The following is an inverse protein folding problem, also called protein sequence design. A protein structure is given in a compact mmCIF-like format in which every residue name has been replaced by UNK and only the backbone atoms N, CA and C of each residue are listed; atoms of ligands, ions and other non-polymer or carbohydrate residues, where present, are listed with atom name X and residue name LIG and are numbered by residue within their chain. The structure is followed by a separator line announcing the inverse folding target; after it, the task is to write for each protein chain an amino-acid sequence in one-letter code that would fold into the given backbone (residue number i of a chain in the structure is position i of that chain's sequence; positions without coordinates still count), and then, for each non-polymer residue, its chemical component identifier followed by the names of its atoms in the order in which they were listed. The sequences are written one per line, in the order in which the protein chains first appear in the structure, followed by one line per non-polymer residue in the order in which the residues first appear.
data_IF_867889830701
#
_entry.id   IF_867889830701
#
_cell.length_a   1.000
_cell.length_b   1.000
_cell.length_c   1.000
_cell.angle_alpha   90.00
_cell.angle_beta   90.00
_cell.angle_gamma   90.00
#
_symmetry.space_group_name_H-M   'P 1'
#
loop_
_entity.id
_entity.type
_entity.pdbx_description
1 polymer ?
#
# COMPACT_ATOMS: atom_id res chain seq x y z
N UNK A 1 16.86 7.55 30.75
CA UNK A 1 17.22 6.38 30.41
C UNK A 1 17.21 6.02 29.06
N UNK A 2 18.78 5.89 28.38
CA UNK A 2 18.95 5.38 27.44
C UNK A 2 18.36 4.24 27.05
N UNK A 3 18.01 4.10 25.51
CA UNK A 3 17.40 3.10 25.48
C UNK A 3 18.42 1.92 24.48
N UNK A 4 18.69 0.53 24.96
CA UNK A 4 19.76 -0.15 24.65
C UNK A 4 20.20 -0.37 22.91
N UNK A 5 21.15 0.02 22.40
CA UNK A 5 21.22 -0.31 20.92
C UNK A 5 20.91 -1.16 20.46
N UNK A 6 21.26 -2.43 21.47
CA UNK A 6 21.04 -4.13 20.70
C UNK A 6 19.67 -4.28 20.92
N UNK A 7 18.77 -3.54 22.10
CA UNK A 7 17.27 -4.03 21.74
C UNK A 7 16.83 -2.67 20.87
N UNK A 8 16.86 -1.76 20.13
CA UNK A 8 16.90 -1.18 18.75
C UNK A 8 17.01 -2.32 17.78
N UNK A 9 18.18 -2.84 17.58
CA UNK A 9 18.80 -3.42 16.80
C UNK A 9 17.73 -4.79 16.41
N UNK A 10 17.30 -5.36 17.65
CA UNK A 10 16.30 -6.69 17.35
C UNK A 10 15.22 -6.50 17.79
N UNK A 11 14.47 -5.17 18.17
CA UNK A 11 13.26 -4.94 17.16
C UNK A 11 13.34 -4.13 16.38
N UNK A 12 14.68 -3.73 15.31
CA UNK A 12 14.12 -3.61 14.44
C UNK A 12 13.14 -4.68 12.95
N UNK A 13 13.73 -5.79 13.25
CA UNK A 13 13.61 -6.75 12.26
C UNK A 13 12.05 -6.49 12.19
N UNK A 14 11.44 -6.58 13.06
CA UNK A 14 9.84 -6.84 12.67
C UNK A 14 9.47 -5.34 12.42
N UNK A 15 8.94 -5.35 11.73
CA UNK A 15 8.04 -4.28 11.23
C UNK A 15 7.43 -3.55 12.22
N UNK A 16 8.09 -1.98 11.90
CA UNK A 16 7.18 -1.11 13.59
C UNK A 16 7.41 -1.05 14.48
N UNK A 17 7.71 -2.32 15.40
CA UNK A 17 8.40 -2.61 16.60
C UNK A 17 9.18 -2.49 16.88
N UNK A 18 10.43 -1.64 16.31
CA UNK A 18 11.28 -1.13 16.26
C UNK A 18 11.18 0.60 16.51
N UNK A 19 9.63 1.18 16.28
CA UNK A 19 9.07 2.65 16.24
C UNK A 19 8.80 2.76 17.37
N UNK A 20 7.98 1.63 17.65
CA UNK A 20 7.00 1.32 19.06
C UNK A 20 8.28 1.16 20.50
N UNK A 21 9.53 0.81 20.10
CA UNK A 21 10.53 0.28 21.21
C UNK A 21 11.24 1.71 21.47
N UNK A 22 11.10 2.84 20.01
CA UNK A 22 11.46 4.29 20.07
C UNK A 22 10.74 5.10 20.88
N UNK A 23 9.35 4.84 21.10
CA UNK A 23 8.36 5.31 22.03
C UNK A 23 7.43 5.88 20.80
N UNK A 24 7.41 5.75 19.41
CA UNK A 24 6.35 6.15 19.18
C UNK A 24 5.56 5.33 18.25
N UNK A 25 4.32 5.24 19.53
CA UNK A 25 4.11 4.24 18.84
C UNK A 25 2.58 4.43 18.11
N UNK A 26 1.92 5.44 17.75
CA UNK A 26 1.37 5.55 16.32
C UNK A 26 2.19 5.44 15.05
N UNK A 27 3.28 6.02 14.79
CA UNK A 27 4.20 5.53 13.48
C UNK A 27 4.55 4.19 13.56
N UNK A 28 4.75 3.25 14.78
CA UNK A 28 4.91 1.67 14.68
C UNK A 28 4.01 0.65 13.88
N UNK A 29 2.27 1.51 14.82
CA UNK A 29 1.12 0.83 14.76
C UNK A 29 0.73 0.86 13.21
N UNK A 30 0.67 2.11 12.65
CA UNK A 30 1.08 1.99 11.02
C UNK A 30 1.68 1.47 10.07
N UNK A 31 3.12 1.43 10.41
CA UNK A 31 3.88 0.87 9.77
C UNK A 31 3.93 -1.60 10.14
N UNK A 32 3.29 -1.31 11.24
CA UNK A 32 2.61 -2.71 11.61
C UNK A 32 1.72 -3.19 10.63
N UNK A 33 0.61 -2.02 10.74
CA UNK A 33 -0.62 -2.61 10.17
C UNK A 33 -0.60 -2.59 8.55
N UNK A 34 0.08 -2.10 8.14
CA UNK A 34 0.44 -1.75 6.70
C UNK A 34 1.27 -3.13 5.66
N UNK A 35 2.42 -3.06 6.47
CA UNK A 35 2.56 -5.05 7.27
C UNK A 35 1.65 -5.77 6.62
N UNK A 36 1.28 -5.95 7.98
CA UNK A 36 0.11 -7.11 7.86
C UNK A 36 -1.06 -7.55 6.93
N UNK A 37 -1.27 -5.65 6.37
CA UNK A 37 -2.59 -5.76 5.68
C UNK A 37 -1.84 -6.00 4.15
N UNK A 38 -0.88 -6.07 3.42
CA UNK A 38 -0.51 -6.45 2.43
C UNK A 38 -0.23 -8.22 2.56
N UNK A 39 0.32 -8.83 3.83
CA UNK A 39 -0.04 -10.18 3.57
C UNK A 39 -1.16 -10.42 3.76
N UNK A 40 -2.30 -10.03 4.43
CA UNK A 40 -4.04 -10.46 4.13
C UNK A 40 -4.69 -10.35 2.86
N UNK A 41 -3.71 -9.09 2.49
CA UNK A 41 -4.23 -9.07 0.90
C UNK A 41 -3.36 -9.99 -0.16
N UNK A 42 -2.13 -10.24 0.09
CA UNK A 42 -1.54 -11.11 -0.57
C UNK A 42 -2.24 -12.72 -1.09
N UNK A 43 -2.52 -13.23 0.80
CA UNK A 43 -3.12 -14.42 0.80
C UNK A 43 -4.75 -14.35 0.24
N UNK A 44 -5.74 -13.69 0.87
CA UNK A 44 -6.86 -13.90 0.34
C UNK A 44 -7.27 -13.52 -0.67
N UNK A 45 -6.45 -12.39 -1.48
CA UNK A 45 -6.70 -12.08 -3.07
C UNK A 45 -5.93 -13.36 -3.79
N UNK A 46 -5.02 -14.25 -3.30
CA UNK A 46 -4.43 -14.99 -4.00
C UNK A 46 -3.18 -14.41 -4.76
N UNK A 47 -2.59 -13.09 -4.59
CA UNK A 47 -2.29 -11.71 -5.02
C UNK A 47 -0.38 -12.32 -4.72
N UNK A 48 0.32 -13.37 -5.21
CA UNK A 48 1.35 -13.18 -4.37
C UNK A 48 2.20 -12.55 -4.95
N UNK A 49 1.95 -11.48 -6.04
CA UNK A 49 3.19 -10.57 -6.63
C UNK A 49 2.93 -9.17 -5.08
N UNK A 50 2.00 -9.21 -4.73
CA UNK A 50 1.34 -7.85 -3.56
C UNK A 50 3.07 -8.55 -2.81
N UNK A 51 3.57 -9.49 -2.54
CA UNK A 51 4.54 -9.76 -1.56
C UNK A 51 5.94 -9.11 -1.75
N UNK A 52 6.16 -8.05 -3.04
CA UNK A 52 7.18 -7.97 -3.82
C UNK A 52 7.15 -6.09 -2.62
N UNK A 53 6.12 -5.70 -2.24
CA UNK A 53 6.08 -4.64 -0.86
C UNK A 53 6.83 -5.01 0.37
N UNK A 54 6.87 -6.69 0.22
CA UNK A 54 7.16 -6.77 2.05
C UNK A 54 8.28 -6.52 2.15
N UNK A 55 9.38 -7.00 1.28
CA UNK A 55 10.98 -6.37 1.51
C UNK A 55 10.83 -4.81 1.78
N UNK A 56 10.23 -4.01 0.85
CA UNK A 56 10.07 -2.75 0.58
C UNK A 56 9.69 -2.04 2.07
N UNK A 57 8.76 -2.62 2.33
CA UNK A 57 7.76 -2.25 3.65
C UNK A 57 9.19 -2.36 5.05
N UNK A 58 9.68 -3.42 5.16
CA UNK A 58 10.49 -4.25 5.80
C UNK A 58 11.91 -3.48 5.92
N UNK A 59 12.51 -3.05 5.00
CA UNK A 59 13.58 -2.24 5.10
C UNK A 59 13.19 -0.60 5.00
N UNK A 60 11.98 0.36 4.95
CA UNK A 60 12.17 1.41 5.32
C UNK A 60 11.78 0.84 6.58
N UNK A 61 11.17 0.23 7.34
CA UNK A 61 10.53 0.34 8.81
C UNK A 61 11.77 0.27 9.54
N UNK A 62 13.25 -0.72 9.17
CA UNK A 62 14.48 -1.23 9.62
C UNK A 62 15.31 0.00 9.53
N UNK A 63 15.53 0.87 8.35
CA UNK A 63 16.56 1.96 8.42
C UNK A 63 15.14 3.59 9.34
N UNK A 64 14.21 2.92 9.00
CA UNK A 64 13.54 4.22 9.64
C UNK A 64 13.96 4.47 11.16
N UNK A 65 13.84 3.25 11.58
CA UNK A 65 14.06 3.18 13.43
C UNK A 65 15.57 3.04 13.73
N UNK A 66 16.69 3.25 12.88
CA UNK A 66 18.01 3.50 13.08
C UNK A 66 18.10 5.22 12.59
N UNK A 67 17.36 5.64 12.27
CA UNK A 67 17.47 7.20 11.44
C UNK A 67 16.64 7.92 12.94
N UNK A 68 15.32 7.37 13.42
CA UNK A 68 14.42 8.14 14.18
C UNK A 68 15.35 7.66 15.70
N UNK A 69 16.13 6.23 15.67
CA UNK A 69 17.07 6.16 17.24
C UNK A 69 17.85 7.44 17.59
N UNK A 70 18.42 8.26 16.70
CA UNK A 70 19.52 9.53 16.49
C UNK A 70 18.77 10.62 17.61
N UNK A 71 17.52 10.80 17.14
CA UNK A 71 16.65 11.73 18.08
C UNK A 71 16.64 11.79 19.70
N UNK A 72 16.33 12.47 20.09
CA UNK A 72 16.02 12.69 21.62
C UNK A 72 14.32 12.30 22.00
N UNK A 73 14.45 12.09 22.94
CA UNK A 73 12.40 11.08 23.17
C UNK A 73 11.30 12.77 23.06
N UNK A 74 11.76 13.60 23.58
CA UNK A 74 10.82 14.79 23.35
C UNK A 74 10.83 14.94 21.69
N UNK A 75 11.86 15.00 21.14
CA UNK A 75 11.53 14.72 19.92
C UNK A 75 11.24 14.14 18.99
N UNK A 76 11.11 12.73 19.23
CA UNK A 76 10.56 11.66 18.53
C UNK A 76 8.84 11.91 19.29
N UNK A 77 8.40 12.06 19.98
CA UNK A 77 7.22 12.30 20.60
C UNK A 77 6.91 13.20 19.70
N UNK A 78 6.84 13.99 19.61
CA UNK A 78 6.45 15.19 18.78
C UNK A 78 6.39 14.98 17.01
N UNK A 79 7.12 14.20 16.41
CA UNK A 79 7.27 13.54 14.96
C UNK A 79 6.37 12.40 15.52
N UNK A 80 6.22 11.48 15.91
CA UNK A 80 4.72 10.81 15.94
C UNK A 80 3.50 11.68 16.60
N UNK A 81 3.21 12.83 16.94
CA UNK A 81 2.39 13.66 16.83
C UNK A 81 1.83 13.60 15.49
N UNK A 82 2.97 14.78 14.90
CA UNK A 82 2.90 15.20 13.92
C UNK A 82 2.51 14.18 12.51
N UNK A 83 3.37 12.93 12.65
CA UNK A 83 2.66 11.89 11.70
C UNK A 83 1.54 11.58 11.87
N UNK A 84 0.68 11.33 13.17
CA UNK A 84 -0.40 11.15 13.49
C UNK A 84 -1.14 12.19 12.66
N UNK A 85 -1.48 13.26 13.03
CA UNK A 85 -1.93 14.27 12.35
C UNK A 85 -1.76 14.33 10.89
N UNK A 86 -0.46 14.10 10.00
CA UNK A 86 -0.66 13.88 8.95
C UNK A 86 -1.26 12.73 8.07
N UNK A 87 -1.53 11.36 9.39
CA UNK A 87 -1.92 10.38 9.08
C UNK A 87 -3.46 10.61 8.79
N UNK A 88 -4.17 11.13 9.43
CA UNK A 88 -5.62 11.38 9.69
C UNK A 88 -6.01 12.52 8.38
N UNK A 89 -5.06 13.66 8.12
CA UNK A 89 -5.40 14.65 7.19
C UNK A 89 -5.13 13.82 6.04
N UNK A 90 -4.78 12.64 5.71
CA UNK A 90 -4.42 12.10 4.32
C UNK A 90 -3.11 11.98 3.52
N UNK A 91 -2.11 12.07 4.42
CA UNK A 91 -0.96 12.75 4.31
C UNK A 91 0.16 11.61 3.82
N UNK A 92 -0.58 10.18 3.99
CA UNK A 92 0.06 8.82 3.20
C UNK A 92 -0.24 8.76 1.93
N UNK A 93 -1.18 9.61 1.66
CA UNK A 93 -1.06 9.64 -0.18
C UNK A 93 -0.29 10.68 -0.41
N UNK A 94 0.13 10.99 -1.65
CA UNK A 94 0.93 12.26 -2.42
C UNK A 94 -0.24 12.85 -2.64
N UNK A 95 0.19 14.33 -2.08
CA UNK A 95 -1.37 15.31 -2.35
C UNK A 95 -1.08 15.70 -3.64
N UNK A 96 -2.00 14.47 -4.42
CA UNK A 96 -2.22 14.12 -5.87
C UNK A 96 -3.73 14.58 -5.57
N UNK A 97 -3.76 16.08 -5.38
CA UNK A 97 -5.28 16.67 -6.08
C UNK A 97 -6.54 16.50 -4.56
N UNK A 98 -6.91 17.69 -4.24
CA UNK A 98 -7.83 17.73 -2.82
C UNK A 98 -9.12 17.18 -3.14
N UNK A 99 -9.22 16.33 -4.59
CA UNK A 99 -10.33 15.44 -4.92
C UNK A 99 -10.34 13.69 -4.61
N UNK A 100 -8.65 13.63 -4.33
CA UNK A 100 -8.99 12.10 -3.81
C UNK A 100 -8.98 11.83 -2.10
N UNK A 101 -9.01 12.69 -1.75
CA UNK A 101 -9.34 12.81 -0.26
C UNK A 101 -10.67 12.29 0.28
N UNK A 102 -11.62 12.88 -0.48
CA UNK A 102 -12.98 12.63 -0.44
C UNK A 102 -13.59 11.38 -0.83
N UNK A 103 -12.74 10.38 -1.93
CA UNK A 103 -13.40 9.27 -2.55
C UNK A 103 -12.38 7.98 -2.14
N UNK A 104 -11.41 8.41 -1.31
CA UNK A 104 -10.46 7.30 -0.90
C UNK A 104 -11.21 6.40 0.58
N UNK A 105 -11.52 6.99 1.49
CA UNK A 105 -12.08 6.21 2.66
C UNK A 105 -13.72 5.65 1.99
N UNK A 106 -14.16 6.14 0.97
CA UNK A 106 -15.28 5.14 -0.12
C UNK A 106 -14.67 3.80 -0.77
N UNK A 107 -13.30 4.22 -1.23
CA UNK A 107 -12.98 2.80 -1.98
C UNK A 107 -12.52 2.13 -1.13
N UNK A 108 -11.89 1.83 0.03
CA UNK A 108 -11.58 1.38 0.75
C UNK A 108 -12.69 0.57 1.78
N UNK A 109 -14.12 1.43 1.88
CA UNK A 109 -15.10 1.00 2.34
C UNK A 109 -15.37 -0.12 1.38
N UNK A 110 -15.88 0.18 0.04
CA UNK A 110 -16.07 -0.79 -0.72
C UNK A 110 -15.29 -1.79 -0.84
N UNK A 111 -13.85 -1.57 -1.34
CA UNK A 111 -12.76 -2.69 -0.99
C UNK A 111 -13.19 -3.91 0.40
N UNK A 112 -13.75 -3.63 1.56
CA UNK A 112 -13.83 -4.26 3.10
C UNK A 112 -14.96 -5.00 2.02
N UNK A 113 -16.40 -4.43 1.54
CA UNK A 113 -16.95 -4.94 1.28
C UNK A 113 -17.19 -6.03 0.72
N UNK A 114 -16.41 -6.23 -0.93
CA UNK A 114 -15.88 -7.80 -1.75
C UNK A 114 -15.04 -8.51 -0.83
N UNK A 115 -14.57 -7.99 -0.20
CA UNK A 115 -13.45 -8.38 0.93
C UNK A 115 -14.43 -9.56 1.49
N UNK A 116 -15.41 -9.09 1.97
CA UNK A 116 -16.55 -9.96 3.17
C UNK A 116 -17.46 -11.02 2.06
N UNK A 117 -17.80 -10.32 1.38
CA UNK A 117 -18.21 -11.14 0.68
C UNK A 117 -17.65 -12.11 -0.23
N UNK A 118 -15.96 -12.18 -0.58
CA UNK A 118 -15.15 -13.07 -0.86
C UNK A 118 -14.81 -14.23 0.19
N UNK A 119 -14.98 -13.38 1.48
CA UNK A 119 -15.00 -14.76 2.97
C UNK A 119 -16.34 -15.28 2.54
N UNK A 120 -17.37 -14.49 2.77
CA UNK A 120 -18.33 -15.66 2.51
C UNK A 120 -18.64 -16.41 1.42
N UNK A 121 -17.89 -16.31 0.03
CA UNK A 121 -18.13 -16.82 -1.02
C UNK A 121 -17.36 -18.13 -0.47
N UNK A 122 -15.99 -18.47 0.04
CA UNK A 122 -15.12 -19.39 0.81
C UNK A 122 -15.72 -20.10 1.69
N UNK A 123 -16.14 -19.77 2.79
CA UNK A 123 -16.96 -20.24 3.74
C UNK A 123 -18.41 -20.91 3.88
N UNK A 124 -19.24 -20.57 2.39
CA UNK A 124 -20.40 -20.94 2.59
C UNK A 124 -20.56 -21.76 1.12
N UNK A 125 -20.57 -20.95 0.02
CA UNK A 125 -20.46 -21.22 -1.94
C UNK A 125 -19.75 -22.54 -2.05
N UNK A 126 -18.58 -22.29 -1.69
CA UNK A 126 -17.38 -23.53 -1.62
C UNK A 126 -17.93 -25.09 -0.88
N UNK A 127 -18.12 -25.19 -0.09
CA UNK A 127 -18.50 -26.51 0.65
C UNK A 127 -20.17 -26.81 0.26
N UNK A 128 -21.21 -25.93 0.17
CA UNK A 128 -22.20 -25.67 -0.14
C UNK A 128 -22.00 -27.14 -2.02
N UNK A 129 -21.17 -26.28 -2.67
CA UNK A 129 -21.20 -27.04 -3.59
C UNK A 129 -20.61 -28.21 -3.93
N UNK A 130 -19.87 -28.47 -3.07
CA UNK A 130 -19.47 -30.15 -2.83
C UNK A 130 -20.11 -30.95 -2.58
N UNK A 131 -21.45 -31.04 -2.27
CA UNK A 131 -22.78 -31.14 -1.94
C UNK A 131 -23.58 -32.16 -3.64
N UNK A 132 -22.89 -31.08 -4.45
CA UNK A 132 -23.60 -31.65 -5.86
C UNK A 132 -23.11 -32.12 -6.88
N UNK A 133 -22.21 -33.16 -5.97
CA UNK A 133 -21.20 -33.76 -6.95
C UNK A 133 -20.68 -33.08 -8.33
N UNK A 134 -20.41 -31.73 -8.66
CA UNK A 134 -19.47 -31.31 -9.88
C UNK A 134 -18.54 -32.06 -10.28
N UNK A 135 -18.11 -32.07 -11.59
CA UNK A 135 -17.27 -32.61 -12.12
C UNK A 135 -15.61 -31.53 -11.75
N UNK A 136 -14.63 -32.06 -11.14
CA UNK A 136 -13.47 -31.56 -10.49
C UNK A 136 -13.42 -29.69 -11.64
N UNK A 137 -13.37 -30.52 -12.65
CA UNK A 137 -13.22 -28.88 -13.23
C UNK A 137 -13.69 -27.27 -13.20
N UNK A 138 -15.00 -27.65 -12.67
CA UNK A 138 -15.98 -27.08 -12.35
C UNK A 138 -15.50 -26.32 -10.45
N UNK A 139 -15.13 -27.44 -9.93
CA UNK A 139 -14.67 -26.59 -8.70
C UNK A 139 -13.64 -25.92 -8.91
N UNK A 140 -12.92 -26.10 -9.95
CA UNK A 140 -11.65 -25.48 -10.10
C UNK A 140 -11.85 -23.88 -10.60
N UNK A 141 -12.63 -23.93 -11.68
CA UNK A 141 -13.24 -22.36 -12.38
C UNK A 141 -13.57 -21.76 -11.32
N UNK A 142 -14.47 -22.24 -10.30
CA UNK A 142 -15.45 -21.81 -9.65
C UNK A 142 -14.37 -21.30 -8.30
N UNK A 143 -14.20 -21.96 -7.81
CA UNK A 143 -12.86 -21.16 -6.46
C UNK A 143 -11.88 -20.19 -6.85
N UNK A 144 -11.69 -20.12 -8.12
CA UNK A 144 -11.16 -19.13 -9.04
C UNK A 144 -11.64 -17.83 -9.50
N UNK A 145 -12.84 -17.86 -9.69
CA UNK A 145 -14.34 -16.80 -9.66
C UNK A 145 -13.75 -15.39 -9.14
N UNK A 146 -13.34 -15.74 -7.77
CA UNK A 146 -13.16 -14.17 -7.04
C UNK A 146 -12.13 -13.37 -7.62
N UNK A 147 -11.13 -14.35 -7.24
CA UNK A 147 -9.82 -14.03 -7.79
C UNK A 147 -9.53 -13.37 -9.45
N UNK A 148 -10.39 -14.09 -9.89
CA UNK A 148 -10.74 -13.55 -11.46
C UNK A 148 -11.23 -12.37 -11.20
N UNK A 149 -12.02 -11.93 -10.64
CA UNK A 149 -12.80 -10.49 -10.52
C UNK A 149 -12.12 -9.36 -9.89
N UNK A 150 -11.49 -9.60 -8.67
CA UNK A 150 -10.33 -9.59 -8.33
C UNK A 150 -9.10 -8.95 -9.01
N UNK A 151 -8.73 -9.48 -9.69
CA UNK A 151 -7.72 -9.46 -11.05
C UNK A 151 -8.31 -8.12 -12.23
N UNK A 152 -9.47 -8.06 -12.45
CA UNK A 152 -10.31 -7.52 -13.28
C UNK A 152 -10.55 -6.34 -13.04
N UNK A 153 -10.56 -6.16 -11.65
CA UNK A 153 -10.96 -5.02 -10.90
C UNK A 153 -9.28 -4.30 -10.59
N UNK A 154 -8.43 -4.99 -10.41
CA UNK A 154 -7.26 -4.23 -10.65
C UNK A 154 -6.20 -3.95 -11.84
N UNK A 155 -6.82 -4.53 -12.97
CA UNK A 155 -6.61 -3.94 -14.13
C UNK A 155 -7.33 -2.91 -14.75
N UNK A 156 -9.13 -2.71 -14.14
CA UNK A 156 -9.50 -1.46 -14.36
C UNK A 156 -9.31 -0.81 -13.49
N UNK A 157 -8.81 -0.70 -12.31
CA UNK A 157 -7.78 0.45 -11.52
C UNK A 157 -6.44 1.00 -12.16
N UNK A 158 -5.92 -0.24 -13.02
CA UNK A 158 -4.72 0.51 -13.60
C UNK A 158 -5.25 0.90 -14.77
N UNK A 159 -5.86 0.44 -15.87
CA UNK A 159 -6.52 0.95 -16.99
C UNK A 159 -7.31 2.82 -16.53
N UNK A 160 -7.82 2.65 -15.62
CA UNK A 160 -8.36 3.92 -14.68
C UNK A 160 -7.33 5.30 -14.78
N UNK A 161 -6.20 4.55 -13.83
CA UNK A 161 -5.01 5.48 -13.34
C UNK A 161 -4.43 5.71 -14.66
N UNK A 162 -4.33 5.69 -15.87
CA UNK A 162 -3.81 5.49 -17.17
C UNK A 162 -4.61 6.52 -17.77
N UNK A 163 -5.38 6.64 -17.51
CA UNK A 163 -6.60 7.25 -18.91
C UNK A 163 -6.71 8.75 -18.10
N UNK A 164 -6.39 8.87 -16.61
CA UNK A 164 -6.57 9.68 -16.50
C UNK A 164 -5.39 10.73 -16.02
N UNK A 165 -4.55 10.27 -15.90
CA UNK A 165 -3.25 10.62 -16.12
C UNK A 165 -2.57 11.53 -17.56
N UNK A 166 -4.04 11.71 -18.70
CA UNK A 166 -4.14 12.41 -19.36
C UNK A 166 -4.45 13.91 -19.30
N UNK A 167 -4.99 14.49 -18.93
CA UNK A 167 -5.45 15.86 -18.33
C UNK A 167 -4.95 16.72 -16.97
N UNK A 168 -3.75 16.94 -17.83
CA UNK A 168 -2.74 17.92 -17.56
C UNK A 168 -2.02 18.46 -18.54
N UNK A 169 -2.71 19.75 -19.81
CA UNK A 169 -1.92 20.34 -20.42
C UNK A 169 -0.50 20.72 -20.10
N UNK A 170 0.09 19.94 -20.97
CA UNK A 170 1.80 21.12 -21.43
C UNK A 170 1.75 20.72 -22.95
N UNK A 171 1.24 21.51 -23.84
CA UNK A 171 1.59 21.90 -25.21
C UNK A 171 2.44 23.18 -25.40
N UNK A 172 3.12 23.59 -25.89
CA UNK A 172 4.16 24.42 -26.15
C UNK A 172 5.43 25.06 -24.61
N UNK A 173 6.51 24.49 -24.79
CA UNK A 173 7.41 25.12 -25.19
C UNK A 173 9.25 24.29 -25.66
N UNK A 174 9.12 23.84 -26.88
CA UNK A 174 10.26 23.63 -27.10
C UNK A 174 10.84 24.31 -27.78
N UNK A 175 11.75 25.03 -27.24
CA UNK A 175 12.82 26.07 -27.69
C UNK A 175 13.46 25.82 -29.16
N UNK A 176 13.02 25.48 -29.87
CA UNK A 176 13.85 25.19 -31.40
C UNK A 176 15.14 25.23 -31.24
N UNK A 177 16.20 24.81 -30.87
CA UNK A 177 17.24 25.39 -31.06
C UNK A 177 17.80 25.47 -32.62
N UNK A 178 17.31 26.25 -32.72
CA UNK A 178 17.96 26.97 -34.51
C UNK A 178 20.07 26.57 -34.37
N UNK A 179 20.07 25.84 -35.28
CA UNK A 179 21.47 25.15 -35.61
C UNK A 179 21.86 26.69 -36.83
N UNK A 180 22.89 27.43 -35.65
CA UNK A 180 22.86 28.10 -36.42
C UNK A 180 24.93 27.92 -37.14
N UNK A 181 24.14 27.54 -38.29
CA UNK A 181 25.15 26.85 -39.81
C UNK A 181 25.25 28.28 -40.82
N UNK A 182 26.77 28.28 -40.25
CA UNK A 182 28.04 29.70 -40.80
C UNK A 182 27.93 28.71 -42.33
N UNK A 183 27.53 29.53 -43.50
CA UNK A 183 28.01 30.08 -45.16
C UNK A 183 27.53 31.47 -45.40
N UNK A 184 28.67 32.12 -45.43
CA UNK A 184 29.74 32.54 -46.42
C UNK A 184 28.83 33.19 -47.87
N UNK A 185 28.40 33.71 -48.10
CA UNK A 185 29.37 34.65 -49.44
C UNK A 185 28.61 36.12 -49.08
#
# INVERSE_FOLDING_TARGET
MERNKFLVFCFAFVPGAGQMYLGMMKKGLVIMSVFWTVIAAAVMLNLGVLCVFLPIIWFYAFFDTFNSARYHADQRLQMDYKFWEDVKRGGWIPKASDQFSNKLPKLVGWGCIVLGIYSLYEAVIAPLLWRFDLPDWIYFIIGRIPSLVVACAVIGLGVYLLNRGKTSKETEDFVEYQEENHESF
#
